data_IF_718616273553
#
_entry.id   IF_718616273553
#
_cell.length_a   1.000
_cell.length_b   1.000
_cell.length_c   1.000
_cell.angle_alpha   90.00
_cell.angle_beta   90.00
_cell.angle_gamma   90.00
#
_symmetry.space_group_name_H-M   'P 1'
#
loop_
_entity.id
_entity.type
_entity.pdbx_description
1 polymer ?
#
# COMPACT_ATOMS: atom_id res chain seq x y z
N UNK A 1 6.94 -8.57 15.08
CA UNK A 1 5.65 -8.62 15.05
C UNK A 1 4.68 -8.04 14.50
N UNK A 2 3.08 -8.85 13.78
CA UNK A 2 3.08 -7.92 12.72
C UNK A 2 1.92 -6.83 13.37
N UNK A 3 1.94 -5.94 13.37
CA UNK A 3 0.92 -4.80 13.43
C UNK A 3 -0.15 -4.33 13.26
N UNK A 4 -1.18 -5.98 13.18
CA UNK A 4 -2.35 -5.84 12.56
C UNK A 4 -3.84 -5.27 13.26
N UNK A 5 -3.71 -4.62 13.97
CA UNK A 5 -4.30 -3.97 15.03
C UNK A 5 -5.55 -4.09 14.89
N UNK A 6 -6.09 -4.24 13.62
CA UNK A 6 -7.94 -4.08 12.70
C UNK A 6 -8.05 -5.44 11.70
N UNK A 7 -6.97 -6.41 12.08
CA UNK A 7 -7.04 -7.64 11.07
C UNK A 7 -7.79 -8.91 11.93
N UNK A 8 -9.46 -8.70 11.61
CA UNK A 8 -10.33 -9.90 12.03
C UNK A 8 -10.08 -11.20 10.96
N UNK A 9 -10.21 -12.45 11.81
CA UNK A 9 -10.44 -13.50 10.71
C UNK A 9 -11.78 -13.81 9.92
N UNK A 10 -11.10 -13.61 8.67
CA UNK A 10 -12.63 -13.13 7.50
C UNK A 10 -14.40 -13.74 8.08
N UNK A 11 -14.80 -13.25 7.40
CA UNK A 11 -16.21 -13.80 6.72
C UNK A 11 -16.51 -14.86 5.77
N UNK A 12 -15.62 -14.61 5.03
CA UNK A 12 -15.82 -15.24 3.46
C UNK A 12 -15.65 -16.76 3.76
N UNK A 13 -16.54 -17.58 2.57
CA UNK A 13 -16.52 -18.66 2.55
C UNK A 13 -15.02 -18.87 2.01
N UNK A 14 -14.03 -20.16 2.61
CA UNK A 14 -12.95 -20.30 1.87
C UNK A 14 -12.88 -21.59 0.43
N UNK A 15 -12.15 -20.38 -0.84
CA UNK A 15 -12.71 -20.88 -1.90
C UNK A 15 -11.07 -20.77 -2.59
N UNK A 16 -10.49 -21.65 -3.50
CA UNK A 16 -9.58 -21.72 -3.93
C UNK A 16 -9.11 -20.62 -4.54
N UNK A 17 -7.79 -20.30 -4.65
CA UNK A 17 -7.52 -18.83 -5.71
C UNK A 17 -7.89 -19.19 -7.04
N UNK A 18 -9.05 -18.61 -7.44
CA UNK A 18 -9.54 -18.81 -9.15
C UNK A 18 -9.27 -17.86 -9.37
N UNK A 19 -8.97 -17.69 -10.46
CA UNK A 19 -8.63 -16.39 -11.66
C UNK A 19 -10.69 -16.03 -12.37
N UNK A 20 -10.86 -15.11 -11.42
CA UNK A 20 -11.84 -14.53 -10.82
C UNK A 20 -11.95 -13.10 -11.74
N UNK A 21 -12.72 -12.57 -12.96
CA UNK A 21 -12.47 -11.00 -13.40
C UNK A 21 -12.66 -10.35 -13.13
N UNK A 22 -11.87 -9.19 -13.22
CA UNK A 22 -11.60 -7.83 -12.18
C UNK A 22 -12.95 -7.24 -11.63
N UNK A 23 -14.14 -7.75 -12.08
CA UNK A 23 -15.11 -7.13 -11.22
C UNK A 23 -15.88 -7.41 -9.86
N UNK A 24 -14.92 -8.96 -9.29
CA UNK A 24 -15.20 -9.39 -8.58
C UNK A 24 -14.09 -9.89 -7.44
N UNK A 25 -13.26 -8.87 -7.59
CA UNK A 25 -11.85 -8.97 -7.00
C UNK A 25 -12.64 -9.40 -5.09
N UNK A 26 -12.01 -9.85 -4.16
CA UNK A 26 -12.23 -9.88 -2.81
C UNK A 26 -11.39 -8.93 -1.84
N UNK A 27 -10.44 -8.36 -2.69
CA UNK A 27 -9.61 -7.15 -1.94
C UNK A 27 -8.67 -6.71 -2.85
N UNK A 28 -8.74 -5.08 -2.40
CA UNK A 28 -7.73 -4.65 -2.94
C UNK A 28 -6.66 -4.02 -2.74
N UNK A 29 -5.21 -4.42 -3.24
CA UNK A 29 -4.21 -3.60 -2.47
C UNK A 29 -3.95 -2.44 -3.16
N UNK A 30 -3.37 -1.58 -2.06
CA UNK A 30 -3.08 0.01 -2.52
C UNK A 30 -1.19 -0.08 -2.26
N UNK A 31 -0.46 0.44 -2.79
CA UNK A 31 0.82 0.97 -2.80
C UNK A 31 1.10 2.45 -2.75
N UNK A 32 1.28 2.94 -2.19
CA UNK A 32 2.08 4.34 -1.31
C UNK A 32 3.49 4.74 -2.57
N UNK A 33 3.48 5.98 -3.10
CA UNK A 33 4.91 6.23 -3.21
C UNK A 33 5.01 8.41 -3.01
N UNK A 34 6.54 7.85 -2.98
CA UNK A 34 6.64 9.91 -2.60
C UNK A 34 5.87 10.29 -1.28
N UNK A 35 6.55 10.84 -0.28
CA UNK A 35 6.43 11.53 0.68
C UNK A 35 7.21 12.99 0.72
N UNK A 36 6.55 13.75 1.06
CA UNK A 36 7.29 15.52 0.94
C UNK A 36 8.01 15.81 2.32
N UNK A 37 7.26 14.93 4.01
CA UNK A 37 8.47 15.43 4.98
C UNK A 37 9.10 14.54 5.73
N UNK A 38 8.71 13.32 5.50
CA UNK A 38 9.65 12.02 6.00
C UNK A 38 10.87 11.32 5.08
N UNK A 39 11.91 11.66 5.46
CA UNK A 39 13.19 10.57 5.00
C UNK A 39 12.80 9.36 5.37
N UNK A 40 13.60 8.31 4.00
CA UNK A 40 13.88 6.74 4.95
C UNK A 40 13.93 6.58 6.14
N UNK A 41 15.30 7.66 6.47
CA UNK A 41 16.29 7.43 7.86
C UNK A 41 14.61 7.81 8.83
N UNK A 42 13.99 8.95 8.88
CA UNK A 42 12.65 8.88 9.95
C UNK A 42 11.75 8.32 9.65
N UNK A 43 11.62 7.03 9.24
CA UNK A 43 10.95 5.80 8.84
C UNK A 43 10.86 5.09 10.39
N UNK A 44 11.77 5.47 10.74
CA UNK A 44 12.16 4.02 12.13
C UNK A 44 11.30 4.97 13.27
N UNK A 45 11.08 5.93 12.94
CA UNK A 45 10.09 7.13 14.16
C UNK A 45 8.56 6.81 13.97
N UNK A 46 8.37 6.68 12.71
CA UNK A 46 6.90 6.31 12.53
C UNK A 46 6.49 4.94 13.11
N UNK A 47 7.89 4.02 13.10
CA UNK A 47 7.42 2.66 13.25
C UNK A 47 7.71 2.56 14.98
N UNK A 48 8.72 2.91 15.95
CA UNK A 48 8.59 3.03 17.40
C UNK A 48 7.40 3.88 17.69
N UNK A 49 6.68 4.91 16.73
CA UNK A 49 5.53 5.55 17.48
C UNK A 49 4.93 4.72 17.53
N UNK A 50 4.36 3.77 16.56
CA UNK A 50 3.15 2.77 16.09
C UNK A 50 2.94 1.81 16.80
N UNK A 51 4.13 1.29 17.45
CA UNK A 51 4.35 0.32 18.96
C UNK A 51 3.95 0.82 19.85
N UNK A 52 3.75 2.22 20.07
CA UNK A 52 3.26 2.52 21.18
C UNK A 52 1.89 3.50 21.47
N UNK A 53 1.34 3.24 20.06
CA UNK A 53 -0.16 3.71 20.32
C UNK A 53 -1.22 2.73 20.07
N UNK A 54 -2.47 2.91 20.28
CA UNK A 54 -2.93 2.04 20.96
C UNK A 54 -4.20 1.40 19.22
N UNK A 55 -3.87 2.80 18.52
CA UNK A 55 -4.65 2.25 17.34
C UNK A 55 -3.82 3.34 15.80
N UNK A 56 -4.83 2.77 14.81
CA UNK A 56 -4.45 3.58 13.60
C UNK A 56 -4.94 5.28 13.78
N UNK A 57 -5.82 5.42 14.22
CA UNK A 57 -6.47 6.72 14.75
C UNK A 57 -5.87 7.73 15.46
N UNK A 58 -5.42 7.04 16.66
CA UNK A 58 -4.13 7.59 17.07
C UNK A 58 -2.89 8.02 16.62
N UNK A 59 -2.22 7.20 15.29
CA UNK A 59 -1.46 7.44 14.71
C UNK A 59 -1.58 7.97 13.73
N UNK A 60 -2.77 8.71 12.87
CA UNK A 60 -3.36 9.64 12.14
C UNK A 60 -2.98 11.02 12.98
N UNK A 61 -3.46 11.08 13.75
CA UNK A 61 -3.26 12.39 14.43
C UNK A 61 -1.91 12.36 15.21
N UNK A 62 -1.18 11.66 15.14
CA UNK A 62 0.48 11.81 15.68
C UNK A 62 0.64 12.86 14.37
N UNK A 63 0.51 11.78 13.09
CA UNK A 63 0.97 12.25 11.43
C UNK A 63 0.83 13.49 11.74
N UNK A 64 -0.56 13.85 11.82
CA UNK A 64 -0.71 15.48 11.52
C UNK A 64 -0.15 16.64 12.63
N UNK A 65 0.02 16.02 14.13
CA UNK A 65 0.86 16.90 14.58
C UNK A 65 2.45 16.78 14.71
N UNK A 66 2.59 16.50 13.55
CA UNK A 66 4.47 16.51 12.02
C UNK A 66 4.47 17.33 11.58
N UNK A 67 3.39 17.61 11.08
CA UNK A 67 2.73 18.11 9.77
C UNK A 67 3.43 17.18 8.58
N UNK A 68 2.82 15.80 8.92
CA UNK A 68 3.19 14.82 7.46
C UNK A 68 2.44 15.12 6.34
N UNK A 69 3.18 15.17 5.47
CA UNK A 69 2.69 15.79 3.65
C UNK A 69 3.07 14.05 3.12
N UNK A 70 2.11 13.31 2.75
CA UNK A 70 2.24 12.36 2.20
C UNK A 70 1.99 12.41 1.08
N UNK A 71 2.16 13.70 0.35
CA UNK A 71 2.65 13.88 -1.47
C UNK A 71 1.45 13.46 -1.99
N UNK A 72 1.09 14.09 -3.48
CA UNK A 72 0.27 14.10 -4.40
C UNK A 72 -0.13 12.81 -4.93
N UNK A 73 0.52 11.61 -5.26
CA UNK A 73 0.41 10.49 -5.27
C UNK A 73 -0.52 9.61 -4.41
N UNK A 74 -0.50 9.64 -3.18
CA UNK A 74 -0.98 8.98 -1.89
C UNK A 74 -2.55 9.80 -1.83
N UNK A 75 -1.90 11.37 -2.15
CA UNK A 75 -3.76 11.81 -2.18
C UNK A 75 -4.77 10.94 -3.49
N UNK A 76 -3.77 10.81 -4.65
CA UNK A 76 -4.47 10.55 -5.58
C UNK A 76 -5.32 8.87 -5.39
N UNK A 77 -3.89 8.51 -4.59
CA UNK A 77 -4.66 6.78 -4.29
C UNK A 77 -5.49 6.89 -3.78
N UNK A 78 -5.66 7.75 -2.22
CA UNK A 78 -6.87 7.89 -0.99
C UNK A 78 -8.16 7.99 -1.32
N UNK A 79 -7.96 9.32 -3.05
CA UNK A 79 -8.95 9.54 -3.54
C UNK A 79 -9.75 7.96 -4.55
N UNK A 80 -8.78 7.22 -5.04
CA UNK A 80 -9.10 6.35 -5.54
C UNK A 80 -9.74 5.08 -4.70
N UNK A 81 -9.10 5.05 -3.31
CA UNK A 81 -9.65 4.30 -2.08
C UNK A 81 -11.01 4.76 -1.81
N UNK A 82 -11.20 6.13 -1.75
CA UNK A 82 -12.40 6.42 -1.33
C UNK A 82 -13.81 5.96 -2.27
N UNK A 83 -13.61 6.55 -3.86
CA UNK A 83 -14.29 6.05 -4.66
C UNK A 83 -14.43 4.27 -4.38
N UNK A 84 -13.45 4.16 -4.21
CA UNK A 84 -13.68 2.00 -4.06
C UNK A 84 -14.68 1.80 -2.76
N UNK A 85 -14.19 2.62 -1.96
CA UNK A 85 -15.21 2.28 0.02
C UNK A 85 -17.04 2.82 -0.10
N UNK A 86 -16.83 4.06 -1.35
CA UNK A 86 -18.27 4.39 -1.53
C UNK A 86 -18.83 3.93 -2.53
N UNK A 87 -18.51 2.84 -3.44
CA UNK A 87 -18.93 1.92 -4.13
C UNK A 87 -20.57 1.16 -3.68
N UNK A 88 -21.16 0.73 -5.03
CA UNK A 88 -22.74 -0.16 -4.03
C UNK A 88 -21.62 -1.01 -3.45
N UNK A 89 -20.89 -1.78 -4.20
CA UNK A 89 -20.38 -3.27 -2.92
C UNK A 89 -18.84 -2.79 -3.15
N UNK A 90 -19.10 -2.33 -1.81
CA UNK A 90 -17.67 -2.07 -0.95
C UNK A 90 -16.40 -2.87 -0.78
N UNK A 91 -15.50 -3.43 -0.91
CA UNK A 91 -14.07 -4.43 -0.60
C UNK A 91 -13.44 -3.69 0.52
N UNK A 92 -13.02 -4.96 0.95
CA UNK A 92 -11.89 -4.42 2.20
C UNK A 92 -10.49 -4.14 1.26
N UNK A 93 -9.79 -2.79 1.52
CA UNK A 93 -9.10 -2.33 1.30
C UNK A 93 -7.49 -2.40 2.28
N UNK A 94 -6.41 -3.07 2.02
CA UNK A 94 -5.48 -2.89 2.20
C UNK A 94 -4.23 -2.07 1.55
N UNK A 95 -3.72 -1.10 2.34
CA UNK A 95 -3.24 0.21 2.27
C UNK A 95 -2.29 0.45 2.53
N UNK A 96 -0.97 1.04 2.22
CA UNK A 96 -0.36 1.71 3.30
C UNK A 96 -0.63 2.74 4.21
N UNK A 97 -0.02 3.15 5.05
CA UNK A 97 -0.16 4.55 6.13
C UNK A 97 0.13 5.60 5.48
N UNK A 98 0.85 5.76 4.28
CA UNK A 98 0.88 7.28 3.77
C UNK A 98 -0.92 7.37 3.39
N UNK A 99 -1.11 6.30 2.05
CA UNK A 99 -2.68 6.53 1.65
C UNK A 99 -3.83 6.80 2.74
N UNK A 100 -3.57 5.67 3.61
CA UNK A 100 -4.51 5.87 4.88
C UNK A 100 -4.90 6.99 5.45
N UNK A 101 -3.41 7.83 5.86
CA UNK A 101 -3.54 9.24 6.58
C UNK A 101 -3.57 10.39 5.56
N UNK A 102 -3.61 9.86 3.83
CA UNK A 102 -4.26 10.70 3.25
C UNK A 102 -5.90 10.84 2.97
N UNK A 103 -6.37 9.74 3.46
CA UNK A 103 -7.49 9.56 3.38
C UNK A 103 -8.29 10.29 4.12
N UNK A 104 -7.95 9.95 5.42
CA UNK A 104 -7.81 10.58 6.99
C UNK A 104 -8.02 11.86 6.57
N UNK A 105 -7.27 12.17 5.98
CA UNK A 105 -6.72 14.08 6.03
C UNK A 105 -7.91 14.56 5.38
N UNK A 106 -7.60 13.85 4.62
CA UNK A 106 -8.67 14.29 3.20
C UNK A 106 -10.23 14.21 2.79
N UNK A 107 -10.17 13.07 3.08
CA UNK A 107 -11.46 12.16 3.63
C UNK A 107 -12.13 11.84 4.90
N UNK A 108 -12.14 12.54 6.22
CA UNK A 108 -12.28 12.10 6.72
C UNK A 108 -13.00 11.12 7.70
N UNK A 109 -14.53 11.47 7.23
CA UNK A 109 -16.04 10.90 6.92
C UNK A 109 -16.27 9.24 6.38
N UNK A 110 -14.91 9.37 5.25
CA UNK A 110 -14.60 7.95 4.26
C UNK A 110 -14.12 7.20 5.66
N UNK A 111 -12.95 8.01 5.71
CA UNK A 111 -12.39 6.93 7.04
C UNK A 111 -12.72 6.58 8.01
N UNK A 112 -13.37 7.05 9.07
CA UNK A 112 -14.30 7.21 9.87
C UNK A 112 -15.06 5.84 9.40
N UNK A 113 -16.21 5.93 8.76
CA UNK A 113 -17.04 4.76 8.15
C UNK A 113 -16.55 4.14 7.61
N UNK A 114 -15.54 3.58 7.03
CA UNK A 114 -15.52 2.70 6.64
C UNK A 114 -13.88 2.02 7.44
N UNK A 115 -13.36 2.28 8.50
CA UNK A 115 -12.46 2.27 9.32
C UNK A 115 -11.69 0.46 9.21
N UNK A 116 -13.18 0.39 9.61
CA UNK A 116 -13.49 -1.69 9.79
C UNK A 116 -13.06 -2.40 8.33
N UNK A 117 -12.98 -1.55 7.46
CA UNK A 117 -12.88 -2.71 5.90
C UNK A 117 -11.44 -2.23 5.48
N UNK A 118 -10.62 -1.26 6.37
CA UNK A 118 -9.45 -0.71 6.04
C UNK A 118 -8.47 -1.20 6.85
N UNK A 119 -7.44 -2.29 6.14
CA UNK A 119 -6.06 -2.69 6.28
C UNK A 119 -4.85 -2.14 6.39
N UNK A 120 -4.47 -1.04 7.30
CA UNK A 120 -3.43 0.04 7.09
C UNK A 120 -2.19 -0.71 7.49
N UNK A 121 -0.94 -1.17 6.03
CA UNK A 121 0.02 -1.48 6.54
C UNK A 121 1.46 -0.28 7.40
N UNK A 122 1.54 -0.53 8.68
CA UNK A 122 2.60 0.77 8.72
C UNK A 122 3.70 -0.25 8.58
N UNK A 123 5.01 0.33 8.54
CA UNK A 123 6.17 0.04 9.11
C UNK A 123 6.29 -0.94 9.94
N UNK A 124 6.94 -2.18 9.87
CA UNK A 124 7.40 -3.92 10.70
C UNK A 124 9.09 -3.24 10.77
N UNK A 125 9.73 -2.60 9.84
CA UNK A 125 11.50 -2.33 9.78
C UNK A 125 11.41 -0.96 9.41
N UNK A 126 13.20 -0.90 9.81
CA UNK A 126 13.44 0.39 9.62
C UNK A 126 13.46 1.01 8.18
N UNK A 127 13.48 0.32 7.21
CA UNK A 127 13.06 0.51 5.71
C UNK A 127 11.97 -0.67 5.21
N UNK A 128 10.80 -0.07 5.19
CA UNK A 128 9.71 -0.82 4.76
C UNK A 128 9.25 -1.45 2.77
N UNK A 129 10.23 -1.90 2.05
CA UNK A 129 10.39 -1.80 1.05
C UNK A 129 9.45 -2.32 0.55
N UNK A 130 8.64 -2.01 -0.54
CA UNK A 130 7.55 -2.80 -1.68
C UNK A 130 7.42 -4.50 -1.25
N UNK A 131 8.45 -5.08 -1.56
CA UNK A 131 8.00 -6.62 -1.41
C UNK A 131 8.09 -7.00 0.06
N UNK A 132 7.94 -6.75 1.18
CA UNK A 132 7.65 -6.54 2.38
C UNK A 132 6.23 -6.47 2.61
N UNK A 133 5.86 -5.02 2.35
CA UNK A 133 4.30 -4.44 1.76
C UNK A 133 3.22 -5.48 1.07
N UNK A 134 3.82 -6.21 0.19
CA UNK A 134 3.04 -6.66 -0.49
C UNK A 134 3.02 -8.27 -0.04
N UNK A 135 4.38 -8.78 0.85
CA UNK A 135 4.44 -10.21 1.44
C UNK A 135 2.68 -10.18 2.57
N UNK A 136 3.08 -9.01 3.05
CA UNK A 136 2.56 -8.08 4.41
C UNK A 136 0.55 -8.29 3.80
N UNK A 137 0.23 -7.74 2.52
CA UNK A 137 -0.98 -7.69 2.16
C UNK A 137 -1.72 -9.02 1.88
N UNK A 138 -0.43 -9.84 1.50
CA UNK A 138 -0.81 -11.29 1.00
C UNK A 138 -1.09 -11.93 2.51
N UNK A 139 -0.61 -12.01 3.39
CA UNK A 139 -0.65 -12.26 4.83
C UNK A 139 -2.17 -11.59 5.73
N UNK A 140 -2.51 -10.14 4.98
CA UNK A 140 -3.53 -9.73 5.76
C UNK A 140 -4.96 -10.82 4.81
N UNK A 141 -4.51 -11.08 3.64
CA UNK A 141 -5.73 -11.75 2.69
C UNK A 141 -5.78 -12.77 3.05
N UNK A 142 -5.23 -13.87 3.63
CA UNK A 142 -5.26 -15.23 4.16
C UNK A 142 -5.99 -15.33 5.42
N UNK A 143 -5.80 -14.34 6.33
CA UNK A 143 -6.60 -14.16 7.88
C UNK A 143 -7.69 -13.83 7.14
N UNK A 144 -8.19 -12.77 6.22
CA UNK A 144 -9.46 -12.30 5.97
C UNK A 144 -10.18 -13.41 4.77
N UNK A 145 -9.86 -14.11 4.57
CA UNK A 145 -10.27 -14.95 3.34
C UNK A 145 -10.21 -14.64 2.42
N UNK A 146 -9.74 -13.66 1.81
CA UNK A 146 -9.40 -13.12 0.75
C UNK A 146 -8.65 -13.66 -0.24
N UNK A 147 -8.71 -13.84 -1.60
CA UNK A 147 -8.12 -14.82 -2.27
C UNK A 147 -8.26 -14.58 -3.94
N UNK A 148 -8.95 -13.16 -4.86
CA UNK A 148 -8.58 -12.69 -5.51
C UNK A 148 -8.42 -11.10 -5.34
N UNK A 149 -7.10 -11.03 -5.00
CA UNK A 149 -6.80 -9.30 -5.42
C UNK A 149 -6.69 -8.67 -6.57
N UNK A 150 -6.93 -7.13 -6.13
CA UNK A 150 -6.61 -6.46 -7.38
C UNK A 150 -5.73 -5.25 -6.52
N UNK A 151 -4.63 -4.91 -7.80
CA UNK A 151 -3.42 -4.22 -7.26
C UNK A 151 -3.68 -2.36 -7.79
N UNK A 152 -3.87 -1.62 -6.94
CA UNK A 152 -3.53 -0.38 -7.11
C UNK A 152 -2.58 0.24 -6.80
N UNK A 153 -2.03 1.05 -7.99
CA UNK A 153 -0.87 1.67 -7.97
C UNK A 153 -0.25 2.61 -8.94
N UNK A 154 0.54 3.38 -9.01
CA UNK A 154 1.59 4.21 -10.30
C UNK A 154 1.51 3.37 -11.10
N UNK A 155 1.66 4.00 -12.66
CA UNK A 155 1.14 2.82 -13.04
C UNK A 155 3.04 2.66 -13.37
N UNK A 156 3.57 3.40 -13.67
CA UNK A 156 4.96 2.39 -13.77
C UNK A 156 5.29 1.67 -12.39
N UNK A 157 5.04 2.01 -12.17
CA UNK A 157 5.35 1.04 -10.26
C UNK A 157 4.36 -0.26 -10.36
N UNK A 158 3.33 -0.60 -11.12
CA UNK A 158 2.56 -1.82 -11.57
C UNK A 158 3.41 -2.92 -12.04
N UNK A 159 4.17 -3.01 -12.85
CA UNK A 159 4.92 -4.29 -13.32
C UNK A 159 5.96 -4.68 -12.25
N UNK A 160 6.45 -3.48 -11.05
CA UNK A 160 7.05 -4.47 -10.36
C UNK A 160 6.10 -4.82 -8.95
N UNK A 161 5.25 -4.17 -9.01
CA UNK A 161 3.90 -4.74 -7.88
C UNK A 161 3.75 -5.83 -8.14
N UNK A 162 3.02 -6.35 -9.39
CA UNK A 162 2.60 -7.01 -9.43
C UNK A 162 3.19 -8.19 -10.07
N UNK A 163 4.90 -8.07 -10.65
CA UNK A 163 6.02 -9.25 -10.81
C UNK A 163 6.33 -10.24 -9.43
N UNK A 164 5.93 -8.77 -8.37
CA UNK A 164 6.63 -9.57 -6.84
C UNK A 164 5.19 -9.84 -6.39
N UNK A 165 3.98 -9.94 -6.14
CA UNK A 165 2.71 -10.15 -5.82
C UNK A 165 2.79 -11.91 -6.81
N UNK A 166 2.97 -11.99 -8.22
CA UNK A 166 3.16 -13.21 -8.88
C UNK A 166 4.03 -14.25 -8.21
N UNK A 167 5.16 -13.65 -7.80
CA UNK A 167 6.37 -14.04 -7.13
C UNK A 167 5.66 -15.08 -6.09
N UNK A 168 5.25 -14.19 -5.29
CA UNK A 168 4.40 -14.77 -4.15
C UNK A 168 3.51 -15.71 -4.27
N UNK A 169 2.63 -16.50 -5.46
CA UNK A 169 2.13 -16.88 -5.86
C UNK A 169 0.41 -16.85 -6.13
N UNK A 170 0.55 -15.42 -6.05
CA UNK A 170 -0.99 -14.88 -5.85
C UNK A 170 -1.33 -14.09 -7.64
N UNK A 171 -1.83 -14.07 -8.20
CA UNK A 171 -2.34 -13.53 -9.52
C UNK A 171 -3.22 -12.04 -9.06
N UNK A 172 -2.85 -11.51 -9.21
CA UNK A 172 -3.59 -9.92 -9.39
C UNK A 172 -4.02 -9.23 -10.53
N UNK A 173 -5.12 -8.56 -10.97
CA UNK A 173 -5.11 -7.11 -11.60
C UNK A 173 -5.17 -6.02 -11.56
N UNK A 174 -4.32 -5.72 -12.45
CA UNK A 174 -4.18 -3.81 -12.05
C UNK A 174 -5.42 -3.53 -12.20
N UNK A 175 -5.97 -1.98 -11.49
CA UNK A 175 -6.56 -1.31 -11.37
C UNK A 175 -6.28 0.25 -12.27
N UNK A 176 -7.02 0.39 -13.30
CA UNK A 176 -6.60 1.97 -13.86
C UNK A 176 -7.10 3.00 -13.11
N UNK A 177 -6.16 3.90 -12.67
CA UNK A 177 -5.70 4.92 -12.15
C UNK A 177 -5.13 6.24 -12.13
N UNK A 178 -5.35 7.43 -12.28
CA UNK A 178 -4.55 8.30 -12.93
C UNK A 178 -3.48 8.70 -11.58
N UNK A 179 -2.57 8.28 -11.21
CA UNK A 179 -1.75 8.70 -10.41
C UNK A 179 -0.53 9.39 -10.66
N UNK A 180 -0.50 10.54 -9.92
CA UNK A 180 1.00 11.09 -10.01
C UNK A 180 2.40 11.08 -9.53
N UNK A 181 3.07 11.55 -10.22
CA UNK A 181 4.56 11.20 -9.71
C UNK A 181 4.67 12.21 -8.75
N UNK A 182 5.31 12.25 -7.69
CA UNK A 182 5.37 13.43 -6.56
C UNK A 182 6.99 13.79 -6.58
N UNK A 183 6.63 14.79 -7.72
CA UNK A 183 7.64 15.97 -7.67
C UNK A 183 8.67 16.95 -6.53
N UNK A 184 8.00 16.77 -5.27
CA UNK A 184 8.56 17.28 -4.18
C UNK A 184 9.11 16.04 -3.48
N UNK A 185 8.59 15.18 -3.13
CA UNK A 185 9.39 13.77 -2.47
C UNK A 185 10.85 13.88 -2.10
N UNK A 186 11.03 13.18 -0.50
CA UNK A 186 11.90 13.23 -0.51
C UNK A 186 13.02 12.09 -0.39
N UNK A 187 11.71 10.97 -1.69
CA UNK A 187 12.44 9.81 -1.93
C UNK A 187 12.87 9.96 -3.76
N UNK A 188 13.84 10.73 -3.92
CA UNK A 188 14.39 11.36 -5.35
C UNK A 188 13.74 10.66 -6.98
N UNK A 189 13.74 8.97 -6.24
CA UNK A 189 13.38 8.33 -7.74
C UNK A 189 12.06 7.74 -7.46
N UNK A 190 11.22 9.07 -6.86
CA UNK A 190 9.52 9.00 -6.99
C UNK A 190 9.09 10.11 -7.70
N UNK A 191 10.03 11.20 -8.10
CA UNK A 191 9.52 12.00 -8.45
C UNK A 191 9.43 12.45 -9.76
N UNK A 192 9.64 11.20 -10.86
CA UNK A 192 9.47 11.35 -11.99
C UNK A 192 9.44 9.77 -12.96
N UNK A 193 9.26 9.67 -14.41
CA UNK A 193 9.46 8.67 -14.99
C UNK A 193 10.88 8.26 -14.74
N UNK A 194 11.31 9.48 -15.24
CA UNK A 194 12.75 8.93 -15.62
C UNK A 194 13.85 8.60 -14.33
N UNK A 195 13.52 9.14 -13.24
CA UNK A 195 13.81 8.94 -11.96
C UNK A 195 13.55 7.04 -11.47
N UNK A 196 12.12 7.29 -11.52
CA UNK A 196 11.95 5.72 -11.44
C UNK A 196 12.16 4.73 -12.18
N UNK A 197 12.47 4.99 -13.77
CA UNK A 197 13.15 4.27 -14.62
C UNK A 197 14.51 4.04 -14.33
N UNK A 198 15.06 5.03 -14.21
CA UNK A 198 17.27 4.49 -14.02
C UNK A 198 17.09 3.95 -12.48
N UNK A 199 16.29 4.02 -11.40
CA UNK A 199 16.14 3.29 -10.33
C UNK A 199 16.10 1.41 -10.31
N UNK A 200 15.15 1.56 -11.08
CA UNK A 200 15.00 0.08 -11.77
C UNK A 200 15.72 -0.69 -12.26
N UNK A 201 16.24 0.22 -13.04
CA UNK A 201 17.48 -0.28 -14.21
C UNK A 201 18.56 -0.95 -13.03
N UNK A 202 18.95 -0.08 -12.55
CA UNK A 202 20.00 -0.23 -11.63
C UNK A 202 19.64 -1.13 -10.31
N UNK A 203 18.64 -1.36 -10.13
CA UNK A 203 17.96 -2.03 -8.87
C UNK A 203 18.28 -3.35 -9.39
N UNK A 204 17.42 -4.10 -10.89
CA UNK A 204 17.76 -4.67 -11.42
C UNK A 204 19.14 -5.57 -11.98
N UNK A 205 19.51 -4.33 -12.60
CA UNK A 205 21.30 -4.78 -12.90
C UNK A 205 22.12 -5.18 -11.80
N UNK A 206 22.17 -4.68 -10.18
CA UNK A 206 22.25 -5.03 -9.34
C UNK A 206 21.99 -6.32 -8.84
N UNK A 207 20.72 -6.86 -8.82
CA UNK A 207 19.92 -8.51 -8.32
C UNK A 207 20.51 -9.37 -9.59
N UNK A 208 20.68 -9.07 -11.05
CA UNK A 208 21.44 -10.14 -11.71
C UNK A 208 22.68 -10.36 -11.31
N UNK A 209 23.49 -9.07 -11.12
CA UNK A 209 24.96 -9.58 -10.39
C UNK A 209 24.91 -9.95 -9.35
N UNK A 210 24.08 -9.79 -8.56
CA UNK A 210 24.14 -10.47 -7.15
C UNK A 210 23.36 -11.80 -7.30
N UNK A 211 22.84 -12.88 -8.22
CA UNK A 211 21.95 -13.77 -8.59
C UNK A 211 20.37 -13.85 -8.05
N UNK A 212 20.02 -12.90 -7.50
CA UNK A 212 18.83 -12.60 -6.69
C UNK A 212 17.63 -12.69 -7.64
N UNK A 213 18.14 -12.63 -9.22
CA UNK A 213 16.74 -13.04 -10.35
C UNK A 213 17.82 -13.75 -11.78
N UNK A 214 17.09 -14.56 -12.57
CA UNK A 214 17.88 -15.55 -12.83
C UNK A 214 16.47 -15.06 -14.10
N UNK A 215 17.07 -14.24 -15.44
CA UNK A 215 16.35 -14.81 -16.80
C UNK A 215 16.34 -16.24 -17.10
#
# INVERSE_FOLDING_TARGET
>A
MLSYANIVPGTFPKKPHTIAPIANNDATFTQAFGRDSVTDKELVDIKDMRLQLADDTAMMYYLDSIDFKPGPSNDALAESVHTILTSENPNEQMIQWEVAYSLWKNRPDTYQRFKDYLHVLWPNRDFYPTFEVKSDSIKAMDVVGAYNPAELAHGDMMVRALGIITKQGVIADPIDADIPFDHYSTQPHVRNKTAWVTREFLTRGEHILRGRVKF
#
